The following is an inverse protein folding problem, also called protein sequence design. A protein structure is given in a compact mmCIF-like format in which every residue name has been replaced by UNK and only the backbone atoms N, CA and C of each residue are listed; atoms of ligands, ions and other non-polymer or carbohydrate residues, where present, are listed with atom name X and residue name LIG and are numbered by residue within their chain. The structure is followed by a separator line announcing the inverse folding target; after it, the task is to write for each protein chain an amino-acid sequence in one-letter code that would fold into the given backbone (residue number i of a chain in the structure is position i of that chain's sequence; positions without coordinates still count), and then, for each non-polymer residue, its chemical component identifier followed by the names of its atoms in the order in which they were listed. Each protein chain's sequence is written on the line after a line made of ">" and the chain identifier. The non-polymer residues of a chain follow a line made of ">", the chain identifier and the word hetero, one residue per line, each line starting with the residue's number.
data_IF_603775767003
#
_entry.id   IF_603775767003
#
_cell.length_a   1.000
_cell.length_b   1.000
_cell.length_c   1.000
_cell.angle_alpha   90.00
_cell.angle_beta   90.00
_cell.angle_gamma   90.00
#
_symmetry.space_group_name_H-M   'P 1'
#
loop_
_entity.id
_entity.type
_entity.pdbx_description
1 polymer ?
#
# COMPACT_ATOMS: atom_id res chain seq x y z
N UNK A 1 18.20 4.77 -5.31
CA UNK A 1 18.85 5.11 -3.79
C UNK A 1 17.29 4.43 -3.18
N UNK A 2 17.99 3.70 -2.02
CA UNK A 2 17.07 2.68 -1.05
C UNK A 2 16.25 3.45 0.11
N UNK A 3 14.84 3.19 0.52
CA UNK A 3 14.74 4.03 1.43
C UNK A 3 14.88 3.02 2.74
N UNK A 4 15.11 3.22 3.79
CA UNK A 4 15.39 2.40 4.61
C UNK A 4 14.78 2.54 5.87
N UNK A 5 14.49 1.40 7.08
CA UNK A 5 13.51 1.81 8.64
C UNK A 5 14.10 0.45 9.18
N UNK A 6 14.26 1.13 10.43
CA UNK A 6 15.06 0.12 10.92
C UNK A 6 13.98 -0.27 12.13
N UNK A 7 13.77 -1.23 13.14
CA UNK A 7 13.16 -1.22 14.21
C UNK A 7 13.75 -0.94 15.81
N UNK A 8 14.67 -1.37 15.35
CA UNK A 8 15.87 -0.84 16.33
C UNK A 8 15.71 0.73 16.37
N UNK A 9 15.61 1.32 17.75
CA UNK A 9 15.14 2.77 17.80
C UNK A 9 14.18 3.12 17.27
N UNK A 10 12.91 2.43 16.66
CA UNK A 10 11.95 2.78 15.66
C UNK A 10 11.21 3.23 17.02
N UNK A 11 10.61 4.72 16.63
CA UNK A 11 9.62 5.44 16.89
C UNK A 11 8.25 6.08 15.71
N UNK A 12 7.25 6.01 16.35
CA UNK A 12 6.07 7.01 15.64
C UNK A 12 6.03 7.60 14.74
N UNK A 13 7.49 8.86 14.84
CA UNK A 13 8.23 9.59 14.31
C UNK A 13 8.52 8.94 13.15
N UNK A 14 9.77 8.13 13.69
CA UNK A 14 10.65 7.63 12.42
C UNK A 14 10.00 6.71 10.88
N UNK A 15 8.90 6.01 11.50
CA UNK A 15 7.55 5.30 11.07
C UNK A 15 7.47 6.07 10.44
N UNK A 16 6.30 7.25 10.44
CA UNK A 16 6.22 8.15 9.54
C UNK A 16 6.77 8.59 8.54
N UNK A 17 8.35 9.54 9.07
CA UNK A 17 9.26 9.72 8.13
C UNK A 17 9.23 8.32 6.96
N UNK A 18 9.73 7.38 7.43
CA UNK A 18 9.75 6.20 6.29
C UNK A 18 8.13 6.28 5.69
N UNK A 19 7.35 6.08 5.71
CA UNK A 19 6.22 5.44 5.09
C UNK A 19 5.81 7.15 3.85
N UNK A 20 6.05 8.36 4.54
CA UNK A 20 6.55 9.75 3.46
C UNK A 20 7.30 9.57 2.56
N UNK A 21 8.62 9.24 2.60
CA UNK A 21 9.55 8.84 2.14
C UNK A 21 9.08 7.71 0.73
N UNK A 22 8.67 7.06 1.29
CA UNK A 22 8.15 6.25 0.50
C UNK A 22 6.84 5.96 -0.96
N UNK A 23 6.19 7.18 -0.21
CA UNK A 23 4.92 7.82 -0.89
C UNK A 23 5.41 8.67 -2.27
N UNK A 24 5.94 9.20 -1.57
CA UNK A 24 7.48 10.29 -2.11
C UNK A 24 7.90 9.75 -3.77
N UNK A 25 8.65 8.67 -3.14
CA UNK A 25 8.60 7.80 -4.43
C UNK A 25 8.07 7.10 -4.97
N UNK A 26 7.11 6.25 -4.68
CA UNK A 26 5.84 5.82 -5.25
C UNK A 26 5.29 6.18 -6.11
N UNK A 27 5.04 8.00 -5.70
CA UNK A 27 4.20 8.96 -6.44
C UNK A 27 4.96 10.36 -7.06
N UNK A 28 6.10 9.76 -7.38
CA UNK A 28 7.04 11.00 -8.21
C UNK A 28 6.38 11.22 -9.85
N UNK A 29 6.52 12.15 -9.96
CA UNK A 29 6.16 11.99 -11.89
C UNK A 29 4.57 12.00 -11.93
N UNK A 30 4.03 11.27 -10.93
CA UNK A 30 2.72 10.56 -11.01
C UNK A 30 1.23 12.15 -11.49
N UNK A 31 0.34 12.12 -11.86
CA UNK A 31 -0.45 12.62 -11.74
C UNK A 31 -1.76 12.95 -10.73
N UNK A 32 -2.61 13.73 -10.42
CA UNK A 32 -3.67 13.65 -9.03
C UNK A 32 -4.76 13.92 -9.73
N UNK A 33 -5.45 12.71 -8.73
CA UNK A 33 -7.31 12.81 -8.89
C UNK A 33 -7.74 13.45 -7.53
N UNK A 34 -8.67 14.52 -7.63
CA UNK A 34 -9.53 15.09 -6.69
C UNK A 34 -7.84 15.32 -5.75
N UNK A 35 -6.85 16.15 -5.81
CA UNK A 35 -5.55 16.11 -5.04
C UNK A 35 -4.88 15.01 -4.46
N UNK A 36 -5.40 13.50 -4.76
CA UNK A 36 -4.83 12.54 -4.07
C UNK A 36 -3.95 11.82 -5.58
N UNK A 37 -2.57 11.81 -5.09
CA UNK A 37 -1.56 11.14 -5.97
C UNK A 37 -2.06 9.55 -6.60
N UNK A 38 -1.79 9.62 -8.02
CA UNK A 38 -2.07 8.52 -8.71
C UNK A 38 -0.92 7.72 -9.16
N UNK A 39 -0.76 6.47 -8.56
CA UNK A 39 0.80 5.74 -9.62
C UNK A 39 0.71 5.65 -11.08
N UNK A 40 2.35 5.87 -11.28
CA UNK A 40 2.60 5.93 -12.47
C UNK A 40 1.88 4.91 -13.47
N UNK A 41 1.44 5.06 -15.22
CA UNK A 41 0.94 4.10 -16.19
C UNK A 41 2.25 3.54 -16.32
N UNK A 42 1.58 2.05 -16.50
CA UNK A 42 3.10 1.32 -16.82
C UNK A 42 3.80 1.28 -18.17
N UNK A 43 3.18 2.00 -19.20
CA UNK A 43 4.12 2.56 -20.37
C UNK A 43 4.99 4.17 -20.01
N UNK A 44 4.41 5.01 -19.01
CA UNK A 44 5.45 5.96 -19.09
C UNK A 44 6.52 5.53 -17.88
N UNK A 45 6.61 4.03 -17.67
CA UNK A 45 7.47 3.92 -15.94
C UNK A 45 8.84 3.20 -17.54
N UNK A 46 9.93 3.62 -17.18
CA UNK A 46 11.15 2.93 -17.85
C UNK A 46 11.51 1.74 -16.85
N UNK A 47 12.34 0.72 -16.92
CA UNK A 47 12.25 -0.59 -16.28
C UNK A 47 13.01 -0.05 -14.85
N UNK A 48 14.79 0.97 -15.45
CA UNK A 48 15.02 1.81 -14.70
C UNK A 48 14.43 2.26 -13.36
N UNK A 49 13.51 3.04 -13.69
CA UNK A 49 12.43 3.45 -12.47
C UNK A 49 11.06 2.99 -11.59
N UNK A 50 11.77 1.38 -12.11
CA UNK A 50 10.29 0.81 -12.54
C UNK A 50 10.14 0.24 -10.89
N UNK A 51 11.47 0.57 -10.11
CA UNK A 51 11.00 -0.42 -8.42
C UNK A 51 11.86 0.38 -7.50
N UNK A 52 10.97 1.16 -6.53
CA UNK A 52 11.66 1.21 -4.59
C UNK A 52 12.09 0.52 -4.60
N UNK A 53 13.61 0.33 -4.10
CA UNK A 53 14.26 -0.73 -2.75
C UNK A 53 13.55 -0.04 -1.73
N UNK A 54 13.36 -1.21 -0.63
CA UNK A 54 13.18 -1.02 0.42
C UNK A 54 13.95 -1.71 1.62
N UNK A 55 15.11 -0.75 2.37
CA UNK A 55 15.99 -1.95 3.48
C UNK A 55 15.08 -1.77 4.49
N UNK A 56 14.93 -3.06 5.20
CA UNK A 56 14.08 -3.75 6.82
C UNK A 56 14.89 -4.19 7.37
N UNK A 57 15.48 -3.42 8.29
CA UNK A 57 16.44 -4.05 9.72
C UNK A 57 16.29 -4.32 11.00
N UNK A 58 16.19 -5.30 11.71
CA UNK A 58 15.50 -5.74 12.51
C UNK A 58 16.04 -5.32 13.94
N UNK A 59 15.99 -5.92 14.68
CA UNK A 59 16.41 -5.90 16.01
C UNK A 59 18.28 -6.25 16.73
N UNK A 60 18.71 -7.36 15.44
CA UNK A 60 19.83 -8.54 15.49
C UNK A 60 20.54 -7.57 14.22
N UNK A 61 20.23 -6.08 13.67
CA UNK A 61 20.69 -5.61 12.40
C UNK A 61 20.73 -6.41 11.76
N UNK A 62 20.30 -7.50 11.60
CA UNK A 62 19.94 -8.19 10.15
C UNK A 62 19.12 -7.36 9.42
N UNK A 63 19.22 -6.60 8.04
CA UNK A 63 18.70 -5.90 6.84
C UNK A 63 18.36 -6.67 5.53
N UNK A 64 17.32 -6.96 5.76
CA UNK A 64 16.81 -7.26 3.98
C UNK A 64 16.84 -6.18 2.92
N UNK A 65 16.86 -6.54 2.03
CA UNK A 65 16.61 -5.31 0.67
C UNK A 65 14.50 -5.42 0.05
N UNK A 66 13.69 -5.08 -0.04
CA UNK A 66 12.52 -5.42 -0.18
C UNK A 66 12.40 -4.99 -1.69
N UNK A 67 11.73 -4.98 -2.98
CA UNK A 67 11.26 -4.58 -3.92
C UNK A 67 10.03 -4.07 -4.20
N UNK A 68 9.59 -3.02 -4.32
CA UNK A 68 8.23 -2.51 -4.69
C UNK A 68 7.89 -1.77 -6.12
N UNK A 69 7.18 -2.39 -7.07
CA UNK A 69 7.09 -2.38 -7.95
C UNK A 69 6.13 -0.89 -8.03
N UNK A 70 6.45 0.76 -8.97
CA UNK A 70 5.74 1.59 -8.83
C UNK A 70 4.22 1.92 -9.04
N UNK A 71 3.96 1.16 -10.07
CA UNK A 71 3.04 1.59 -10.55
C UNK A 71 1.59 0.35 -10.22
N UNK A 72 1.60 -0.10 -9.07
CA UNK A 72 0.73 -1.01 -8.27
C UNK A 72 1.29 -0.72 -6.53
N UNK A 73 2.10 -0.14 -6.49
CA UNK A 73 2.84 -0.68 -5.12
C UNK A 73 3.03 -1.93 -4.55
N UNK A 74 3.03 -2.92 -5.43
CA UNK A 74 3.48 -4.26 -4.96
C UNK A 74 4.65 -4.68 -4.76
N UNK A 75 4.73 -5.95 -3.55
CA UNK A 75 6.21 -6.46 -3.11
C UNK A 75 6.55 -7.14 -4.53
N UNK A 76 7.38 -7.77 -4.83
CA UNK A 76 7.63 -7.83 -6.05
C UNK A 76 9.07 -9.18 -5.64
N UNK A 77 9.41 -9.41 -4.53
CA UNK A 77 10.43 -9.85 -4.37
C UNK A 77 11.73 -9.35 -3.13
N UNK A 78 12.32 -9.84 -2.78
CA UNK A 78 13.45 -9.57 -1.80
C UNK A 78 14.87 -9.99 -1.81
N UNK A 79 15.93 -9.05 -1.19
CA UNK A 79 17.03 -9.50 -1.40
C UNK A 79 18.12 -9.69 -0.08
N UNK A 80 18.72 -10.92 0.15
CA UNK A 80 19.14 -10.90 1.85
C UNK A 80 20.38 -11.69 1.59
N UNK A 81 21.38 -11.04 1.87
CA UNK A 81 22.80 -11.00 1.32
C UNK A 81 23.10 -11.58 -0.21
N UNK A 82 23.87 -12.46 -0.13
CA UNK A 82 24.03 -12.88 -1.60
C UNK A 82 23.08 -13.69 -2.16
N UNK A 83 21.71 -13.62 -1.57
CA UNK A 83 20.56 -14.67 -2.31
C UNK A 83 19.15 -13.79 -2.13
N UNK A 84 18.65 -13.52 -3.57
CA UNK A 84 16.80 -12.79 -3.79
C UNK A 84 16.22 -14.17 -4.22
N UNK A 85 15.42 -13.64 -3.63
CA UNK A 85 13.39 -14.61 -3.96
C UNK A 85 12.72 -13.28 -4.83
N UNK A 86 12.22 -14.10 -5.56
CA UNK A 86 10.79 -13.66 -6.69
C UNK A 86 9.68 -14.22 -6.05
N UNK A 87 8.77 -13.10 -5.95
CA UNK A 87 7.30 -13.90 -5.99
C UNK A 87 6.62 -13.99 -7.11
N UNK A 88 6.15 -15.38 -7.33
CA UNK A 88 5.45 -16.01 -9.26
C UNK A 88 4.78 -14.66 -8.88
N UNK A 89 4.72 -14.37 -10.85
CA UNK A 89 3.72 -13.42 -10.56
C UNK A 89 3.15 -14.16 -12.07
N UNK A 90 2.06 -14.37 -12.09
CA UNK A 90 1.20 -14.46 -13.22
C UNK A 90 0.55 -13.72 -14.40
N UNK A 91 1.10 -12.55 -13.89
CA UNK A 91 0.71 -11.40 -14.97
C UNK A 91 1.05 -11.59 -16.57
N UNK A 92 0.27 -11.44 -17.77
CA UNK A 92 0.77 -11.93 -19.31
C UNK A 92 1.87 -10.40 -19.78
N UNK A 93 1.89 -9.38 -18.87
CA UNK A 93 3.54 -8.98 -19.04
C UNK A 93 3.99 -8.57 -17.05
N UNK A 94 5.08 -9.24 -17.13
CA UNK A 94 5.73 -9.47 -15.69
C UNK A 94 6.38 -7.84 -16.01
N UNK A 95 6.71 -7.09 -14.25
CA UNK A 95 7.77 -6.05 -14.51
C UNK A 95 8.75 -6.79 -14.33
N UNK A 96 10.30 -6.24 -15.03
CA UNK A 96 11.31 -6.39 -15.48
C UNK A 96 12.45 -7.09 -14.32
N UNK A 97 11.86 -8.12 -13.56
CA UNK A 97 12.62 -8.67 -12.06
C UNK A 97 14.05 -9.02 -12.31
N UNK A 98 15.03 -9.50 -13.40
CA UNK A 98 15.78 -9.73 -14.05
C UNK A 98 16.74 -8.07 -13.64
N UNK A 99 15.90 -7.45 -13.79
CA UNK A 99 17.09 -6.15 -13.13
C UNK A 99 17.30 -5.94 -11.84
N UNK A 100 16.76 -6.53 -11.00
CA UNK A 100 16.34 -6.51 -9.31
C UNK A 100 17.65 -7.30 -8.93
N UNK A 101 18.60 -7.09 -8.05
CA UNK A 101 19.67 -7.83 -7.34
C UNK A 101 20.65 -8.51 -8.56
N UNK A 102 21.46 -7.72 -9.26
CA UNK A 102 22.47 -8.19 -10.30
C UNK A 102 23.20 -8.66 -9.41
N UNK A 103 23.65 -10.39 -9.81
CA UNK A 103 25.04 -10.98 -8.77
C UNK A 103 24.88 -11.73 -7.68
N UNK A 104 23.23 -11.43 -7.08
CA UNK A 104 22.57 -12.85 -6.23
C UNK A 104 22.21 -14.17 -7.26
N UNK A 105 22.10 -14.73 -5.93
CA UNK A 105 21.45 -16.26 -6.17
C UNK A 105 19.93 -16.20 -6.14
N UNK A 106 19.12 -16.23 -7.30
CA UNK A 106 17.69 -15.60 -7.63
C UNK A 106 17.24 -17.27 -7.90
N UNK A 107 15.65 -17.28 -6.49
CA UNK A 107 15.26 -18.34 -6.24
C UNK A 107 13.67 -17.47 -6.96
N UNK A 108 12.81 -18.59 -7.46
CA UNK A 108 11.16 -17.95 -7.97
C UNK A 108 10.48 -18.86 -6.01
N UNK A 109 9.63 -18.15 -5.88
CA UNK A 109 9.05 -18.68 -4.74
C UNK A 109 7.82 -19.03 -5.78
N UNK A 110 6.66 -20.79 -4.76
CA UNK A 110 5.96 -21.07 -5.45
C UNK A 110 4.73 -20.27 -5.55
N UNK A 111 5.02 -19.65 -4.94
CA UNK A 111 3.50 -18.66 -4.54
C UNK A 111 3.61 -17.44 -5.20
N UNK A 112 2.12 -17.12 -5.12
CA UNK A 112 2.10 -15.17 -5.88
C UNK A 112 2.03 -14.16 -4.56
N UNK A 113 1.97 -13.09 -4.75
CA UNK A 113 2.09 -12.37 -4.01
C UNK A 113 0.75 -11.58 -3.94
N UNK A 114 -0.48 -12.02 -4.38
CA UNK A 114 -1.75 -11.77 -3.55
C UNK A 114 -2.42 -12.44 -1.99
N UNK A 115 -2.86 -12.00 -1.44
CA UNK A 115 -3.19 -12.69 -0.15
C UNK A 115 -3.36 -13.86 -0.20
N UNK A 116 -4.58 -14.45 -1.53
CA UNK A 116 -4.45 -15.99 -1.46
C UNK A 116 -3.85 -16.88 -1.60
N UNK A 117 -2.89 -16.07 -2.55
CA UNK A 117 -1.69 -16.92 -2.74
C UNK A 117 -0.39 -16.88 -1.43
N UNK A 118 -0.48 -16.24 -0.83
CA UNK A 118 0.45 -15.71 0.28
C UNK A 118 -0.32 -16.65 1.36
N UNK A 119 -1.46 -16.44 1.62
CA UNK A 119 -2.32 -17.24 2.39
C UNK A 119 -2.38 -18.96 2.80
N UNK A 120 -2.81 -18.97 1.46
CA UNK A 120 -2.27 -20.61 1.09
C UNK A 120 -1.04 -21.04 1.80
N UNK A 121 0.46 -20.34 1.08
CA UNK A 121 1.51 -20.74 1.52
C UNK A 121 1.82 -20.81 2.75
N UNK A 122 1.42 -19.59 3.29
CA UNK A 122 1.51 -19.49 5.25
C UNK A 122 0.89 -20.50 6.01
N UNK A 123 -0.12 -21.43 5.35
CA UNK A 123 -0.87 -22.29 6.50
C UNK A 123 0.03 -23.47 7.41
N UNK A 124 0.60 -23.47 6.37
CA UNK A 124 1.83 -24.95 7.31
C UNK A 124 2.62 -24.06 7.96
N UNK A 125 3.19 -22.69 7.69
CA UNK A 125 3.99 -22.18 9.23
C UNK A 125 3.08 -21.79 10.51
N UNK A 126 1.38 -21.43 10.30
CA UNK A 126 0.93 -21.40 11.22
C UNK A 126 0.32 -22.47 12.08
N UNK A 127 0.33 -23.80 11.20
CA UNK A 127 0.30 -25.11 12.27
C UNK A 127 1.07 -25.46 12.58
N UNK A 128 1.98 -25.50 12.32
CA UNK A 128 3.92 -25.78 12.82
C UNK A 128 3.50 -25.22 14.56
N UNK A 129 3.09 -23.52 14.52
CA UNK A 129 3.32 -23.09 16.08
C UNK A 129 1.63 -23.07 16.76
N UNK A 130 0.84 -23.93 16.33
CA UNK A 130 -0.35 -23.82 16.79
C UNK A 130 -0.63 -25.41 17.46
N UNK A 131 0.43 -26.26 16.55
CA UNK A 131 0.66 -27.59 17.24
C UNK A 131 1.31 -27.68 18.26
N UNK A 132 2.04 -26.53 18.78
CA UNK A 132 3.25 -26.82 20.00
C UNK A 132 2.21 -26.45 21.41
N UNK A 133 0.61 -25.51 21.52
CA UNK A 133 -0.25 -25.15 22.38
C UNK A 133 -1.84 -25.56 22.62
N UNK A 134 -1.94 -26.82 21.65
CA UNK A 134 -3.19 -27.50 21.49
C UNK A 134 -3.56 -28.08 22.85
N UNK A 135 -4.81 -26.89 23.25
CA UNK A 135 -6.18 -28.20 23.99
C UNK A 135 -6.66 -28.68 22.87
N UNK A 136 -7.05 -29.84 23.09
CA UNK A 136 -7.82 -30.61 22.17
C UNK A 136 -9.29 -29.95 21.96
N UNK A 137 -9.12 -29.58 20.56
CA UNK A 137 -10.26 -28.73 20.33
C UNK A 137 -10.90 -27.99 19.25
N UNK A 138 -9.43 -26.78 18.66
CA UNK A 138 -9.77 -25.55 18.46
C UNK A 138 -9.77 -25.84 16.81
N UNK A 139 -10.77 -26.28 15.74
CA UNK A 139 -10.82 -26.56 14.65
C UNK A 139 -10.25 -24.96 13.74
N UNK A 140 -8.68 -25.51 13.51
CA UNK A 140 -8.66 -24.01 12.58
C UNK A 140 -10.05 -24.02 11.13
N UNK A 141 -10.73 -23.07 11.06
CA UNK A 141 -11.78 -23.09 10.13
C UNK A 141 -11.30 -22.42 9.16
N UNK A 142 -11.38 -23.60 8.11
CA UNK A 142 -10.79 -23.73 6.48
C UNK A 142 -11.00 -21.93 5.71
N UNK A 143 -11.92 -21.11 6.37
CA UNK A 143 -12.12 -19.83 5.81
C UNK A 143 -11.88 -18.64 6.51
N UNK A 144 -10.86 -18.76 7.43
CA UNK A 144 -10.67 -17.30 7.98
C UNK A 144 -8.99 -17.14 7.22
N UNK A 145 -9.14 -16.20 6.65
CA UNK A 145 -8.03 -14.78 5.95
C UNK A 145 -6.61 -15.68 6.57
N UNK A 146 -5.71 -15.01 6.14
CA UNK A 146 -4.23 -15.69 6.81
C UNK A 146 -4.45 -14.27 7.46
N UNK A 147 -4.42 -13.37 7.21
CA UNK A 147 -4.30 -11.54 7.72
C UNK A 147 -5.21 -11.53 8.83
N UNK A 148 -6.19 -12.31 9.15
CA UNK A 148 -7.35 -11.85 10.73
C UNK A 148 -6.01 -13.37 11.77
N UNK A 149 -5.08 -13.73 11.04
CA UNK A 149 -4.57 -14.48 11.45
C UNK A 149 -3.19 -14.42 12.42
N UNK A 150 -2.45 -13.50 11.79
CA UNK A 150 -1.16 -13.20 11.27
C UNK A 150 -1.18 -11.77 12.41
N UNK A 151 -0.47 -11.56 13.64
CA UNK A 151 -0.36 -10.39 14.33
C UNK A 151 0.73 -9.42 13.44
N UNK A 152 0.40 -7.81 13.87
CA UNK A 152 1.56 -7.10 13.04
C UNK A 152 1.73 -6.42 14.29
N UNK A 153 2.90 -6.18 14.29
CA UNK A 153 3.72 -5.16 15.70
C UNK A 153 5.05 -5.05 15.33
N UNK A 154 6.25 -4.44 15.63
CA UNK A 154 7.62 -4.51 15.36
C UNK A 154 8.15 -5.81 16.04
N UNK A 155 7.59 -6.33 17.13
CA UNK A 155 8.36 -8.10 16.98
C UNK A 155 7.66 -9.15 16.11
N UNK A 156 6.79 -8.55 15.16
CA UNK A 156 5.72 -9.36 14.04
C UNK A 156 6.65 -9.24 12.68
N UNK A 157 7.40 -7.92 12.88
CA UNK A 157 8.54 -6.86 11.78
C UNK A 157 9.88 -7.76 11.92
N UNK A 158 10.60 -8.28 13.50
CA UNK A 158 11.67 -8.14 13.49
C UNK A 158 11.91 -10.10 13.06
N UNK A 159 10.31 -10.55 13.66
CA UNK A 159 10.89 -11.85 13.22
C UNK A 159 10.52 -12.16 11.57
N UNK A 160 9.27 -11.54 11.10
CA UNK A 160 9.05 -11.54 9.35
C UNK A 160 10.60 -11.37 8.84
N UNK A 161 11.63 -10.03 9.57
CA UNK A 161 13.26 -9.90 8.50
C UNK A 161 13.60 -11.22 8.99
N UNK A 162 14.24 -12.04 10.03
CA UNK A 162 14.72 -12.80 10.20
C UNK A 162 14.18 -13.90 9.82
N UNK A 163 13.04 -14.65 9.02
CA UNK A 163 12.55 -15.43 8.47
C UNK A 163 13.35 -15.64 6.49
N UNK A 164 12.99 -13.93 6.26
CA UNK A 164 13.71 -13.64 4.95
C UNK A 164 14.89 -13.95 4.73
N UNK A 165 15.48 -13.43 5.78
CA UNK A 165 17.02 -13.68 6.05
C UNK A 165 17.31 -14.98 6.24
N UNK A 166 16.59 -16.09 7.30
CA UNK A 166 17.21 -17.37 6.86
C UNK A 166 16.92 -18.02 6.04
N UNK A 167 15.63 -17.77 5.59
CA UNK A 167 14.62 -18.56 4.08
C UNK A 167 14.57 -19.96 4.29
N UNK A 168 14.37 -20.58 5.74
CA UNK A 168 14.03 -22.16 6.22
C UNK A 168 13.01 -22.66 5.46
N UNK A 169 12.10 -21.87 5.21
CA UNK A 169 10.69 -22.66 4.11
C UNK A 169 9.87 -21.41 3.70
N UNK A 170 9.65 -21.89 2.46
CA UNK A 170 8.49 -21.23 1.52
C UNK A 170 7.05 -20.53 2.11
N UNK A 171 6.78 -21.50 3.33
CA UNK A 171 6.19 -21.56 3.98
C UNK A 171 6.26 -20.04 5.15
N UNK A 172 7.45 -19.88 5.79
CA UNK A 172 7.69 -18.86 6.44
C UNK A 172 7.96 -17.44 6.02
N UNK A 173 8.60 -17.64 4.90
CA UNK A 173 8.41 -16.46 3.86
C UNK A 173 7.13 -16.11 3.50
N UNK A 174 5.86 -16.99 3.01
CA UNK A 174 4.62 -16.42 2.89
C UNK A 174 3.85 -15.41 4.26
N UNK A 175 4.30 -16.18 5.18
CA UNK A 175 3.95 -15.26 6.46
C UNK A 175 4.59 -14.21 6.57
N UNK A 176 5.94 -14.50 5.88
CA UNK A 176 6.82 -12.70 6.81
C UNK A 176 6.77 -11.85 5.67
N UNK A 177 5.85 -11.96 4.16
CA UNK A 177 5.27 -11.28 3.29
C UNK A 177 4.52 -10.49 3.84
N UNK A 178 3.72 -11.45 4.56
CA UNK A 178 1.49 -10.79 4.99
C UNK A 178 2.32 -9.67 5.72
N UNK A 179 3.14 -9.85 6.45
CA UNK A 179 3.74 -9.07 7.64
C UNK A 179 4.68 -7.95 6.93
N UNK A 180 4.99 -7.77 6.21
CA UNK A 180 5.71 -6.73 5.35
C UNK A 180 4.90 -6.12 4.54
N UNK A 181 4.33 -6.70 3.75
CA UNK A 181 2.82 -6.04 2.85
C UNK A 181 2.12 -5.11 3.74
N UNK A 182 1.54 -5.56 4.92
CA UNK A 182 0.79 -4.99 5.72
C UNK A 182 1.56 -3.47 6.32
N UNK A 183 2.43 -3.95 6.53
CA UNK A 183 3.32 -2.74 7.48
C UNK A 183 4.11 -1.94 6.86
N UNK A 184 4.49 -2.03 5.32
CA UNK A 184 4.95 -1.52 4.10
C UNK A 184 3.77 -0.91 3.52
N UNK A 185 3.17 -1.64 2.21
CA UNK A 185 2.41 -1.35 1.03
C UNK A 185 1.25 -0.59 1.35
N UNK A 186 0.51 -1.45 2.84
CA UNK A 186 -0.53 -0.89 2.79
C UNK A 186 -0.74 -0.20 3.54
N UNK A 187 0.37 0.34 4.86
CA UNK A 187 0.45 1.48 5.61
C UNK A 187 0.39 2.72 4.80
N UNK A 188 1.47 2.52 3.37
CA UNK A 188 1.70 3.44 2.83
C UNK A 188 0.67 3.91 1.53
N UNK A 189 -0.67 3.36 1.27
CA UNK A 189 -1.93 3.70 0.34
C UNK A 189 -2.96 3.89 1.49
N UNK A 190 -2.92 3.47 2.85
CA UNK A 190 -3.87 4.07 3.91
C UNK A 190 -3.16 5.13 4.78
N UNK A 191 -3.40 5.70 5.36
CA UNK A 191 -3.36 6.55 6.83
C UNK A 191 -3.71 6.45 7.77
N UNK A 192 -5.02 5.15 8.06
CA UNK A 192 -5.41 4.44 8.91
C UNK A 192 -4.09 3.23 9.26
N UNK A 193 -4.31 2.81 8.37
CA UNK A 193 -3.27 1.64 8.14
C UNK A 193 -1.86 2.05 9.01
N UNK A 194 -1.19 3.06 8.37
CA UNK A 194 -0.08 3.89 8.74
C UNK A 194 -0.65 3.93 10.47
N UNK A 195 -1.54 5.11 11.12
CA UNK A 195 -1.84 4.90 12.34
C UNK A 195 -1.98 3.60 13.12
N UNK A 196 -2.62 2.85 12.61
CA UNK A 196 -2.36 1.26 13.24
C UNK A 196 -1.10 0.85 13.66
N UNK A 197 -0.50 0.73 12.72
CA UNK A 197 1.09 0.20 12.75
C UNK A 197 2.17 1.22 13.39
N UNK A 198 1.52 2.85 13.66
CA UNK A 198 2.16 3.74 14.95
C UNK A 198 1.91 3.60 15.96
N UNK A 199 0.63 3.48 16.50
CA UNK A 199 0.63 2.94 17.72
C UNK A 199 1.11 1.74 18.41
N UNK A 200 1.18 0.94 17.52
CA UNK A 200 1.60 -0.33 17.73
C UNK A 200 3.54 -0.30 18.35
N UNK A 201 4.08 0.09 17.32
CA UNK A 201 5.09 0.61 17.68
C UNK A 201 5.38 1.74 18.66
N UNK A 202 4.53 2.59 19.52
CA UNK A 202 4.59 3.30 20.37
C UNK A 202 4.38 2.59 21.55
N UNK A 203 3.69 1.86 21.66
CA UNK A 203 2.65 0.94 22.43
C UNK A 203 4.01 -0.60 22.64
N UNK A 204 4.70 -1.38 21.62
CA UNK A 204 5.55 -2.14 21.82
C UNK A 204 4.25 -2.89 21.52
N UNK A 205 3.07 -3.12 20.86
CA UNK A 205 2.52 -4.18 21.11
C UNK A 205 2.04 -5.01 19.16
N UNK A 206 1.76 -6.36 19.62
CA UNK A 206 1.15 -6.59 18.52
C UNK A 206 -0.33 -6.92 18.40
N UNK A 207 -1.20 -7.08 17.70
CA UNK A 207 -2.61 -7.21 16.71
C UNK A 207 -3.07 -7.36 15.93
N UNK A 208 -3.53 -8.89 15.49
CA UNK A 208 -3.94 -8.73 14.38
C UNK A 208 -4.80 -7.78 13.57
N UNK A 209 -5.11 -7.20 12.44
CA UNK A 209 -6.12 -6.55 11.70
C UNK A 209 -7.44 -6.49 11.94
N UNK A 210 -7.65 -5.20 12.27
CA UNK A 210 -9.31 -4.96 12.38
C UNK A 210 -9.97 -5.14 11.29
N UNK A 211 -11.54 -4.97 11.03
CA UNK A 211 -12.22 -5.65 9.96
C UNK A 211 -11.94 -3.81 9.26
N UNK A 212 -11.56 -2.91 9.71
CA UNK A 212 -11.86 -1.46 9.02
C UNK A 212 -10.43 -2.27 8.11
N UNK A 213 -9.23 -2.59 8.66
CA UNK A 213 -7.98 -2.71 7.93
C UNK A 213 -8.26 -3.49 6.65
N UNK A 214 -8.88 -4.60 6.94
CA UNK A 214 -9.16 -5.49 6.12
C UNK A 214 -9.60 -5.12 4.89
N UNK A 215 -11.02 -4.79 5.08
CA UNK A 215 -11.50 -3.95 3.81
C UNK A 215 -10.97 -2.65 3.22
N UNK A 216 -10.39 -2.18 3.54
CA UNK A 216 -9.71 -0.83 2.98
C UNK A 216 -9.03 -1.65 2.10
N UNK A 217 -7.78 -2.54 2.71
CA UNK A 217 -6.65 -3.07 1.60
C UNK A 217 -7.56 -4.08 0.66
N UNK A 218 -8.62 -4.87 0.37
CA UNK A 218 -9.02 -5.69 0.00
C UNK A 218 -10.40 -4.59 -1.38
N UNK A 219 -10.37 -3.09 -0.77
CA UNK A 219 -10.99 -2.12 -1.53
C UNK A 219 -9.82 -1.60 -2.46
N UNK A 220 -9.03 -1.18 -2.48
CA UNK A 220 -7.58 0.14 -3.25
C UNK A 220 -8.54 -0.10 -4.38
N UNK A 221 -8.03 -0.88 -4.95
CA UNK A 221 -8.55 -1.06 -5.97
C UNK A 221 -9.69 -0.23 -6.96
N UNK A 222 -10.79 -0.66 -6.21
CA UNK A 222 -11.83 -0.27 -6.64
C UNK A 222 -12.05 1.16 -6.46
N UNK A 223 -11.96 1.82 -4.87
CA UNK A 223 -11.72 3.22 -4.56
C UNK A 223 -10.90 3.69 -5.30
N UNK A 224 -9.83 3.29 -5.91
CA UNK A 224 -9.13 4.11 -7.29
C UNK A 224 -9.54 4.16 -8.06
N UNK A 225 -10.25 3.28 -8.76
CA UNK A 225 -11.17 3.14 -9.91
C UNK A 225 -12.50 4.52 -9.78
N UNK A 226 -12.98 4.37 -8.60
CA UNK A 226 -14.76 4.85 -8.64
C UNK A 226 -13.76 6.14 -8.46
N UNK A 227 -13.01 6.60 -7.35
CA UNK A 227 -12.10 8.03 -7.67
C UNK A 227 -11.91 8.72 -8.80
N UNK A 228 -11.35 7.92 -9.56
CA UNK A 228 -10.59 8.61 -10.91
C UNK A 228 -11.75 8.53 -12.42
N UNK A 229 -13.26 8.01 -11.90
CA UNK A 229 -14.20 7.80 -12.66
C UNK A 229 -14.69 9.41 -12.33
N UNK A 230 -14.79 10.06 -11.42
CA UNK A 230 -15.17 11.11 -10.56
C UNK A 230 -14.73 12.33 -11.43
N UNK A 231 -15.70 13.09 -13.07
CA UNK A 231 -14.97 14.08 -12.93
C UNK A 231 -14.38 15.60 -12.15
N UNK A 232 -13.75 16.55 -12.53
CA UNK A 232 -12.89 16.88 -11.54
C UNK A 232 -13.92 18.03 -10.93
N UNK A 233 -15.32 18.45 -11.50
CA UNK A 233 -16.27 19.41 -10.82
C UNK A 233 -16.72 18.75 -10.19
N UNK A 234 -16.93 17.15 -10.16
CA UNK A 234 -17.86 16.85 -9.33
C UNK A 234 -17.56 16.18 -7.95
N UNK A 235 -18.03 15.24 -7.34
CA UNK A 235 -17.85 14.66 -5.61
C UNK A 235 -18.24 13.61 -5.83
N UNK A 236 -19.66 12.97 -6.62
CA UNK A 236 -20.66 11.82 -6.46
C UNK A 236 -19.70 10.75 -7.27
N UNK A 237 -19.73 9.58 -6.98
CA UNK A 237 -19.22 8.42 -7.87
C UNK A 237 -20.53 7.82 -8.72
N UNK A 238 -19.54 7.99 -10.33
CA UNK A 238 -20.87 7.90 -11.16
C UNK A 238 -21.69 7.10 -11.16
N UNK A 239 -22.96 6.87 -12.07
CA UNK A 239 -23.59 5.58 -11.78
C UNK A 239 -24.33 4.73 -10.55
N UNK A 240 -24.11 6.23 -9.70
CA UNK A 240 -24.83 5.56 -8.30
C UNK A 240 -23.74 4.50 -7.80
N UNK A 241 -22.42 4.83 -8.27
CA UNK A 241 -21.14 3.83 -8.25
C UNK A 241 -21.00 3.52 -5.96
N UNK A 242 -20.90 2.66 -5.64
CA UNK A 242 -20.36 2.55 -4.58
C UNK A 242 -19.42 1.90 -3.94
N UNK A 243 -18.71 1.82 -2.92
CA UNK A 243 -17.73 1.18 -2.30
C UNK A 243 -17.87 0.79 -1.36
N UNK A 244 -18.44 -0.75 -1.02
CA UNK A 244 -18.12 -1.00 0.40
C UNK A 244 -16.98 -0.98 1.24
N UNK A 245 -17.26 -0.34 2.37
CA UNK A 245 -15.61 -0.96 3.47
C UNK A 245 -16.87 -0.94 4.87
N UNK A 246 -15.28 -1.52 5.80
CA UNK A 246 -15.78 -1.93 6.94
C UNK A 246 -15.70 -0.92 8.16
N UNK A 247 -15.67 -0.70 9.52
CA UNK A 247 -15.49 0.08 10.21
C UNK A 247 -15.18 -0.68 11.55
N UNK A 248 -13.96 -0.45 12.49
CA UNK A 248 -13.55 -1.17 13.29
C UNK A 248 -14.51 -2.47 14.10
N UNK A 249 -15.38 -2.04 14.27
CA UNK A 249 -16.82 -2.71 14.91
C UNK A 249 -17.90 -3.26 13.94
N UNK A 250 -16.79 -3.74 13.00
CA UNK A 250 -17.29 -4.23 11.89
C UNK A 250 -18.72 -4.08 11.13
N UNK A 251 -19.37 -2.95 11.35
CA UNK A 251 -20.43 -2.26 10.65
C UNK A 251 -20.10 -1.62 8.88
N UNK A 252 -21.15 -1.86 8.31
CA UNK A 252 -20.87 -1.47 7.26
C UNK A 252 -20.83 -0.20 6.59
N UNK A 253 -20.37 0.25 6.06
CA UNK A 253 -19.82 1.86 5.10
C UNK A 253 -19.94 2.04 3.77
N UNK A 254 -21.02 2.17 2.91
CA UNK A 254 -20.66 2.73 1.42
C UNK A 254 -20.37 4.10 1.63
N UNK A 255 -19.55 4.00 0.55
CA UNK A 255 -18.70 5.16 0.21
C UNK A 255 -18.77 5.39 -1.09
N UNK A 256 -19.60 6.43 -1.56
CA UNK A 256 -20.76 7.50 -2.65
C UNK A 256 -19.62 8.54 -3.52
N UNK A 257 -18.76 9.00 -2.15
CA UNK A 257 -17.95 10.27 -3.00
C UNK A 257 -16.55 10.35 -2.45
N UNK A 258 -15.69 11.57 -3.52
CA UNK A 258 -14.43 11.68 -3.19
C UNK A 258 -14.58 12.89 -1.97
N UNK A 259 -15.02 13.56 -1.47
CA UNK A 259 -15.37 14.00 0.17
C UNK A 259 -15.53 12.87 0.96
N UNK A 260 -15.52 11.84 1.09
CA UNK A 260 -15.87 10.63 2.23
C UNK A 260 -14.50 10.42 3.07
N UNK A 261 -14.75 10.13 4.34
CA UNK A 261 -13.93 10.09 5.27
C UNK A 261 -12.56 9.50 4.70
N UNK A 262 -13.44 7.72 4.34
CA UNK A 262 -12.53 7.16 3.72
C UNK A 262 -11.85 7.33 2.82
N UNK A 263 -11.89 8.26 1.98
CA UNK A 263 -11.16 8.70 0.33
C UNK A 263 -10.21 9.58 0.95
N UNK A 264 -10.14 10.60 1.63
CA UNK A 264 -9.38 11.27 2.74
C UNK A 264 -8.25 10.79 3.07
N UNK A 265 -8.64 9.28 3.68
CA UNK A 265 -7.65 8.15 4.46
C UNK A 265 -6.63 7.44 3.19
N UNK A 266 -6.93 7.69 2.12
CA UNK A 266 -6.05 6.93 0.76
C UNK A 266 -5.13 8.27 0.62
N UNK A 267 -3.99 7.78 0.75
CA UNK A 267 -2.96 8.53 0.21
C UNK A 267 -2.25 8.59 -1.27
N UNK A 268 -2.82 6.98 -1.75
CA UNK A 268 -2.39 7.30 -3.24
C UNK A 268 -3.28 6.11 -3.85
N UNK A 269 -3.73 6.33 -5.34
CA UNK A 269 -4.49 5.81 -6.20
C UNK A 269 -3.71 4.80 -6.84
N UNK A 270 -4.54 3.80 -7.47
CA UNK A 270 -3.94 2.82 -8.13
C UNK A 270 -4.55 3.53 -9.16
N UNK A 271 -3.78 3.43 -10.22
CA UNK A 271 -3.79 3.82 -11.88
C UNK A 271 -4.96 2.91 -12.54
N UNK A 272 -6.16 3.82 -12.94
CA UNK A 272 -7.23 2.76 -13.21
C UNK A 272 -7.54 3.34 -14.86
N UNK A 273 -7.21 3.75 -15.51
CA UNK A 273 -7.64 3.97 -17.01
C UNK A 273 -8.14 5.56 -17.26
N UNK A 274 -8.93 6.03 -16.04
CA UNK A 274 -9.87 7.28 -15.50
C UNK A 274 -9.14 8.39 -16.56
N UNK A 275 -9.81 9.44 -17.05
CA UNK A 275 -9.15 10.53 -17.40
C UNK A 275 -8.37 11.31 -16.67
N UNK A 276 -7.43 11.41 -16.10
CA UNK A 276 -6.55 12.28 -15.81
C UNK A 276 -7.09 14.15 -16.13
N UNK A 277 -7.74 15.07 -14.61
CA UNK A 277 -8.05 16.29 -15.51
C UNK A 277 -6.60 16.96 -15.80
N UNK A 278 -6.55 17.93 -16.90
CA UNK A 278 -5.49 18.21 -17.06
C UNK A 278 -4.51 18.68 -16.53
N UNK A 279 -3.37 19.04 -16.43
CA UNK A 279 -2.34 19.65 -15.63
C UNK A 279 -2.58 20.96 -15.69
N UNK A 280 -3.25 21.51 -14.69
CA UNK A 280 -3.25 23.22 -14.29
C UNK A 280 -4.38 24.10 -15.50
N UNK A 281 -5.16 24.10 -15.37
CA UNK A 281 -6.43 25.55 -16.03
C UNK A 281 -6.07 26.31 -14.49
N UNK A 282 -5.50 26.75 -13.64
CA UNK A 282 -5.88 27.41 -12.21
C UNK A 282 -5.07 28.64 -12.69
N UNK A 283 -4.95 28.85 -13.84
CA UNK A 283 -3.95 30.24 -14.09
C UNK A 283 -5.07 30.96 -14.70
N UNK A 284 -6.12 30.65 -14.79
CA UNK A 284 -7.51 31.76 -16.13
C UNK A 284 -8.61 32.23 -15.04
N UNK A 285 -8.06 31.87 -13.63
CA UNK A 285 -9.25 32.41 -12.36
C UNK A 285 -9.18 34.02 -11.77
N UNK A 286 -7.42 34.46 -12.51
CA UNK A 286 -7.30 35.41 -12.25
C UNK A 286 -6.49 37.21 -12.82
N UNK A 287 -7.98 37.43 -14.31
CA UNK A 287 -8.09 38.81 -14.25
C UNK A 287 -9.25 38.64 -15.36
N UNK A 288 -10.38 39.55 -14.83
CA UNK A 288 -11.42 40.23 -15.52
C UNK A 288 -12.43 41.06 -14.26
N UNK A 289 -12.24 41.25 -13.34
CA UNK A 289 -13.05 42.31 -13.28
C UNK A 289 -12.84 43.73 -13.33
N UNK A 290 -13.28 44.21 -14.75
CA UNK A 290 -13.34 44.98 -15.54
C UNK A 290 -14.56 46.19 -14.68
N UNK A 291 -14.45 47.01 -13.69
CA UNK A 291 -15.15 47.98 -13.23
C UNK A 291 -15.19 48.66 -14.52
N UNK A 292 -16.79 48.57 -14.53
CA UNK A 292 -17.41 49.83 -15.83
C UNK A 292 -17.97 51.02 -14.77
N UNK A 293 -16.93 51.99 -15.11
CA UNK A 293 -17.57 53.44 -15.08
C UNK A 293 -18.39 53.76 -15.14
N UNK A 294 -19.68 54.60 -14.66
CA UNK A 294 -20.65 55.14 -15.02
C UNK A 294 -20.52 56.33 -15.46
N UNK A 295 -20.73 56.28 -16.80
CA UNK A 295 -21.19 57.68 -17.97
C UNK A 295 -21.77 58.78 -17.55
N UNK A 296 -21.41 59.92 -17.13
CA UNK A 296 -22.26 61.11 -16.60
C UNK A 296 -23.00 61.53 -18.41
N UNK A 297 -24.12 61.10 -17.88
CA UNK A 297 -25.57 62.59 -19.33
C UNK A 297 -25.13 63.14 -19.19
N UNK A 298 -24.35 64.27 -19.92
CA UNK A 298 -24.56 65.83 -20.77
C UNK A 298 -25.58 66.00 -21.16
N UNK A 299 -26.16 67.00 -20.46
CA UNK A 299 -27.58 67.69 -21.04
C UNK A 299 -27.16 68.74 -21.40
N UNK A 300 -27.78 68.93 -23.30
CA UNK A 300 -27.80 69.70 -23.80
C UNK A 300 -29.23 69.82 -24.40
N UNK A 301 -30.17 70.48 -24.03
CA UNK A 301 -30.93 72.11 -24.29
C UNK A 301 -31.82 72.86 -23.49
#
# INVERSE_FOLDING_TARGET
>A
MAISFSIKNATTTTYRTFIEALRAQLTAGGSTSHGIPVLRRRQDVTDDQRFVLVNLTNYDSYTITVAIDVVNAYVVGYCAGTRSYFLRDPATHPPPLHRLFPGTTRTTLPFAGDYLGLGRAAQEALQQNTNRNRAAGSRIHENISMRERIPLGPGELDNAISQLRYAESASSQAAAFIVIIQIVSEAARFRYIQGQVRDRIRDGTSAVPDPAMLSLENSWSNLSEQIQMVPANQLLFINNGSVQIRKADNSIVLVKSVDSDAVRGVAFLLYCGGNPPAPNSESARTSKVTVQKPTLAKKKK
#
